data_IF_207360384240
#
_entry.id   IF_207360384240
#
_cell.length_a   1.000
_cell.length_b   1.000
_cell.length_c   1.000
_cell.angle_alpha   90.00
_cell.angle_beta   90.00
_cell.angle_gamma   90.00
#
_symmetry.space_group_name_H-M   'P 1'
#
loop_
_entity.id
_entity.type
_entity.pdbx_description
1 polymer ?
2 non-polymer ?
3 non-polymer ?
4 water ?
#
# COMPACT_ATOMS: atom_id res chain seq x y z
N UNK A 31 -3.98 3.61 17.50
CA UNK A 31 -2.75 4.46 17.68
C UNK A 31 -2.87 5.77 16.89
N UNK A 32 -3.20 6.82 17.61
CA UNK A 32 -3.41 8.10 16.99
C UNK A 32 -2.07 8.83 16.88
N UNK A 33 -1.82 9.46 15.73
CA UNK A 33 -0.59 10.24 15.55
C UNK A 33 -0.80 11.61 16.24
N UNK A 34 0.19 11.97 17.09
CA UNK A 34 0.48 13.37 17.51
C UNK A 34 1.35 13.98 16.45
N UNK A 35 2.62 13.58 16.53
CA UNK A 35 3.71 14.50 16.35
C UNK A 35 3.45 15.46 15.20
N UNK A 36 3.15 16.71 15.57
CA UNK A 36 2.86 17.78 14.62
C UNK A 36 3.94 17.96 13.57
N UNK A 37 5.18 18.14 14.00
CA UNK A 37 6.30 18.20 13.04
C UNK A 37 6.43 16.92 12.22
N UNK A 38 6.13 15.76 12.81
CA UNK A 38 6.27 14.53 12.09
C UNK A 38 5.22 14.46 10.97
N UNK A 39 4.00 14.86 11.29
CA UNK A 39 2.96 14.90 10.29
C UNK A 39 3.33 15.84 9.12
N UNK A 40 3.93 16.99 9.45
CA UNK A 40 4.37 17.89 8.39
C UNK A 40 5.48 17.28 7.54
N UNK A 41 6.37 16.50 8.17
CA UNK A 41 7.46 15.84 7.43
C UNK A 41 6.94 14.78 6.47
N UNK A 42 5.90 14.06 6.88
CA UNK A 42 5.24 13.05 5.99
C UNK A 42 4.68 13.74 4.75
N UNK A 43 4.01 14.88 4.97
CA UNK A 43 3.43 15.62 3.85
C UNK A 43 4.51 16.18 2.92
N UNK A 44 5.56 16.74 3.50
CA UNK A 44 6.72 17.17 2.71
C UNK A 44 7.28 16.01 1.89
N UNK A 45 7.49 14.86 2.52
CA UNK A 45 8.00 13.69 1.81
C UNK A 45 7.11 13.25 0.63
N UNK A 46 5.79 13.34 0.82
CA UNK A 46 4.81 13.05 -0.24
C UNK A 46 4.99 13.88 -1.52
N UNK A 47 5.57 15.07 -1.40
CA UNK A 47 5.70 16.01 -2.53
C UNK A 47 4.34 16.62 -2.93
N UNK A 48 3.39 16.62 -2.00
CA UNK A 48 2.06 17.17 -2.21
C UNK A 48 2.14 18.64 -2.64
N UNK A 49 1.48 18.98 -3.73
CA UNK A 49 1.42 20.35 -4.18
C UNK A 49 0.02 20.82 -3.95
N UNK A 50 -0.10 22.14 -3.92
CA UNK A 50 -1.36 22.83 -3.81
C UNK A 50 -2.41 22.35 -4.81
N UNK A 51 -3.66 22.32 -4.38
CA UNK A 51 -4.80 22.07 -5.24
C UNK A 51 -4.88 20.64 -5.72
N UNK A 52 -4.33 19.72 -4.95
CA UNK A 52 -4.42 18.28 -5.29
C UNK A 52 -5.69 17.62 -4.75
N UNK A 53 -5.90 16.39 -5.20
CA UNK A 53 -6.99 15.52 -4.77
C UNK A 53 -6.38 14.44 -3.88
N UNK A 54 -6.70 14.47 -2.58
CA UNK A 54 -6.00 13.62 -1.61
C UNK A 54 -6.98 12.64 -0.96
N UNK A 55 -6.48 11.45 -0.62
CA UNK A 55 -7.20 10.46 0.14
C UNK A 55 -6.40 10.07 1.39
N UNK A 56 -7.09 10.06 2.53
CA UNK A 56 -6.50 9.64 3.79
C UNK A 56 -7.39 8.57 4.38
N UNK A 57 -6.80 7.46 4.86
CA UNK A 57 -7.56 6.41 5.60
C UNK A 57 -7.34 6.52 7.12
N UNK A 58 -8.39 6.33 7.90
CA UNK A 58 -8.25 6.30 9.35
C UNK A 58 -7.58 7.56 9.91
N UNK A 59 -8.18 8.73 9.64
CA UNK A 59 -7.58 10.00 10.09
C UNK A 59 -7.49 10.12 11.62
N UNK A 60 -8.29 9.32 12.33
CA UNK A 60 -8.19 9.26 13.77
C UNK A 60 -8.53 10.62 14.34
N UNK A 61 -7.62 11.15 15.14
CA UNK A 61 -7.82 12.41 15.79
C UNK A 61 -7.30 13.60 14.95
N UNK A 62 -6.89 13.38 13.70
CA UNK A 62 -6.70 14.49 12.74
C UNK A 62 -5.30 15.08 12.52
N UNK A 63 -4.26 14.51 13.11
CA UNK A 63 -2.93 15.09 13.00
C UNK A 63 -2.40 15.19 11.56
N UNK A 64 -2.41 14.08 10.85
CA UNK A 64 -2.00 14.05 9.47
C UNK A 64 -2.99 14.83 8.61
N UNK A 65 -4.28 14.69 8.93
CA UNK A 65 -5.32 15.41 8.23
C UNK A 65 -5.01 16.94 8.17
N UNK A 66 -4.64 17.52 9.31
CA UNK A 66 -4.38 18.96 9.36
C UNK A 66 -3.13 19.33 8.56
N UNK A 67 -2.08 18.51 8.65
CA UNK A 67 -0.88 18.72 7.83
C UNK A 67 -1.20 18.68 6.35
N UNK A 68 -2.09 17.77 5.94
CA UNK A 68 -2.47 17.68 4.51
C UNK A 68 -3.20 18.98 4.13
N UNK A 69 -4.15 19.37 4.97
CA UNK A 69 -5.00 20.55 4.71
C UNK A 69 -4.19 21.87 4.66
N UNK A 70 -3.05 21.87 5.34
CA UNK A 70 -2.15 23.02 5.27
C UNK A 70 -1.57 23.22 3.86
N UNK A 71 -1.58 22.18 3.00
CA UNK A 71 -1.18 22.35 1.58
C UNK A 71 -2.31 22.67 0.62
N UNK A 72 -3.50 22.97 1.16
CA UNK A 72 -4.58 23.53 0.37
C UNK A 72 -5.01 22.65 -0.79
N UNK A 73 -5.29 21.39 -0.48
CA UNK A 73 -5.77 20.51 -1.55
C UNK A 73 -7.12 20.99 -2.06
N UNK A 74 -7.44 20.61 -3.30
CA UNK A 74 -8.77 20.81 -3.83
C UNK A 74 -9.81 20.00 -3.09
N UNK A 75 -9.45 18.77 -2.72
CA UNK A 75 -10.33 17.90 -1.99
C UNK A 75 -9.49 16.95 -1.15
N UNK A 76 -9.82 16.86 0.11
CA UNK A 76 -9.26 15.85 0.98
C UNK A 76 -10.44 14.99 1.41
N UNK A 77 -10.40 13.74 0.99
CA UNK A 77 -11.37 12.75 1.39
C UNK A 77 -10.75 11.87 2.44
N UNK A 78 -11.47 11.71 3.56
CA UNK A 78 -11.06 10.84 4.65
C UNK A 78 -12.08 9.73 4.89
N UNK A 79 -11.55 8.53 5.13
CA UNK A 79 -12.36 7.33 5.32
C UNK A 79 -12.18 6.95 6.77
N UNK A 80 -13.27 7.03 7.56
CA UNK A 80 -13.21 6.80 8.98
C UNK A 80 -14.47 6.11 9.49
N UNK A 81 -14.29 5.11 10.35
CA UNK A 81 -15.41 4.41 11.00
C UNK A 81 -15.49 4.66 12.51
N UNK A 82 -14.37 5.00 13.13
CA UNK A 82 -14.38 5.16 14.59
C UNK A 82 -15.31 6.34 14.98
N UNK A 83 -16.42 6.04 15.67
CA UNK A 83 -17.39 7.06 16.06
C UNK A 83 -16.74 8.13 16.93
N UNK A 84 -15.88 7.68 17.84
CA UNK A 84 -15.19 8.59 18.77
C UNK A 84 -14.52 9.78 18.06
N UNK A 85 -14.03 9.52 16.83
CA UNK A 85 -13.20 10.47 16.04
C UNK A 85 -13.94 11.49 15.16
N UNK A 86 -15.19 11.19 14.83
CA UNK A 86 -15.92 12.00 13.87
C UNK A 86 -16.20 13.44 14.33
N UNK A 87 -16.68 13.63 15.58
CA UNK A 87 -16.93 15.00 16.01
C UNK A 87 -15.78 15.94 15.74
N UNK A 88 -14.53 15.57 16.08
CA UNK A 88 -13.38 16.44 15.76
C UNK A 88 -13.27 16.61 14.24
N UNK A 89 -13.47 15.53 13.48
CA UNK A 89 -13.44 15.60 12.00
C UNK A 89 -14.55 16.52 11.42
N UNK A 90 -15.73 16.48 12.03
CA UNK A 90 -16.80 17.42 11.68
C UNK A 90 -16.39 18.85 11.99
N UNK A 91 -15.74 19.05 13.13
CA UNK A 91 -15.25 20.36 13.54
C UNK A 91 -14.18 20.87 12.58
N UNK A 92 -13.27 19.98 12.17
CA UNK A 92 -12.24 20.39 11.21
C UNK A 92 -12.91 20.86 9.93
N UNK A 93 -13.88 20.08 9.47
CA UNK A 93 -14.59 20.39 8.23
C UNK A 93 -15.22 21.80 8.29
N UNK A 94 -15.64 22.22 9.49
CA UNK A 94 -16.22 23.57 9.65
C UNK A 94 -15.26 24.67 9.24
N UNK A 95 -13.96 24.48 9.44
CA UNK A 95 -12.99 25.44 8.97
C UNK A 95 -12.41 25.06 7.61
N UNK A 96 -12.62 23.83 7.16
CA UNK A 96 -12.01 23.35 5.91
C UNK A 96 -13.06 22.68 5.04
N UNK A 97 -13.80 23.50 4.26
CA UNK A 97 -14.87 22.97 3.42
C UNK A 97 -14.41 21.95 2.37
N UNK A 98 -13.13 21.96 2.04
CA UNK A 98 -12.53 20.95 1.16
C UNK A 98 -12.30 19.59 1.82
N UNK A 99 -12.69 19.44 3.08
CA UNK A 99 -12.67 18.16 3.76
C UNK A 99 -13.98 17.41 3.52
N UNK A 100 -13.84 16.17 3.05
CA UNK A 100 -14.95 15.27 2.76
C UNK A 100 -14.79 14.01 3.63
N UNK A 101 -15.80 13.69 4.46
CA UNK A 101 -15.70 12.58 5.40
C UNK A 101 -16.59 11.41 5.00
N UNK A 102 -16.00 10.23 4.85
CA UNK A 102 -16.77 9.03 4.48
C UNK A 102 -16.62 7.98 5.56
N UNK A 103 -17.75 7.55 6.12
CA UNK A 103 -17.76 6.53 7.17
C UNK A 103 -18.00 5.13 6.57
N UNK A 104 -16.93 4.49 6.11
CA UNK A 104 -17.01 3.16 5.49
C UNK A 104 -15.77 2.35 5.86
N UNK A 105 -15.88 1.03 5.77
CA UNK A 105 -14.74 0.13 5.97
C UNK A 105 -13.73 0.34 4.85
N UNK A 106 -12.47 0.50 5.21
CA UNK A 106 -11.44 0.76 4.24
C UNK A 106 -11.31 -0.41 3.25
N UNK A 107 -11.43 -1.63 3.77
CA UNK A 107 -11.36 -2.81 2.91
C UNK A 107 -12.54 -2.92 1.95
N UNK A 108 -13.62 -2.20 2.20
CA UNK A 108 -14.77 -2.21 1.32
C UNK A 108 -14.74 -1.08 0.29
N UNK A 109 -13.83 -0.13 0.42
CA UNK A 109 -13.77 0.98 -0.56
C UNK A 109 -12.97 0.57 -1.78
N UNK A 110 -13.55 0.72 -2.96
CA UNK A 110 -12.78 0.77 -4.20
C UNK A 110 -12.44 2.23 -4.47
N UNK A 111 -11.20 2.52 -4.88
CA UNK A 111 -10.86 3.89 -5.30
C UNK A 111 -11.79 4.40 -6.41
N UNK A 112 -12.22 3.52 -7.30
CA UNK A 112 -13.19 3.87 -8.35
C UNK A 112 -14.52 4.39 -7.80
N UNK A 113 -14.83 4.04 -6.55
CA UNK A 113 -16.03 4.58 -5.86
C UNK A 113 -15.94 6.05 -5.47
N UNK A 114 -14.72 6.62 -5.43
CA UNK A 114 -14.56 8.02 -5.07
C UNK A 114 -14.86 9.00 -6.22
N UNK A 115 -15.08 8.49 -7.43
CA UNK A 115 -15.44 9.34 -8.53
C UNK A 115 -14.47 10.51 -8.76
N UNK A 116 -13.17 10.27 -8.56
CA UNK A 116 -12.13 11.27 -8.88
C UNK A 116 -10.84 10.61 -9.37
N UNK A 117 -10.00 11.41 -10.01
CA UNK A 117 -8.79 10.91 -10.68
C UNK A 117 -7.60 11.47 -9.94
N UNK A 118 -6.41 11.01 -10.34
CA UNK A 118 -5.17 11.59 -9.88
C UNK A 118 -5.17 11.68 -8.35
N UNK A 119 -5.54 10.58 -7.72
CA UNK A 119 -5.63 10.50 -6.28
C UNK A 119 -4.23 10.38 -5.69
N UNK A 120 -3.92 11.31 -4.79
CA UNK A 120 -2.74 11.25 -4.01
C UNK A 120 -3.16 10.69 -2.66
N UNK A 121 -2.66 9.51 -2.34
CA UNK A 121 -2.95 8.88 -1.06
C UNK A 121 -1.83 9.22 -0.06
N UNK A 122 -2.18 9.89 1.04
CA UNK A 122 -1.28 10.16 2.11
C UNK A 122 -1.99 9.66 3.36
N UNK A 123 -1.40 8.67 4.04
CA UNK A 123 -2.11 7.96 5.07
C UNK A 123 -1.22 7.10 5.95
N UNK A 124 -1.55 7.10 7.24
CA UNK A 124 -1.27 6.00 8.13
C UNK A 124 -2.26 4.88 7.85
N UNK A 125 -1.82 3.63 7.98
CA UNK A 125 -2.71 2.51 7.79
C UNK A 125 -2.95 1.83 9.13
N UNK A 126 -4.20 1.42 9.38
CA UNK A 126 -4.50 0.50 10.46
C UNK A 126 -3.66 -0.78 10.34
N UNK A 127 -3.02 -1.17 11.43
CA UNK A 127 -2.06 -2.29 11.41
C UNK A 127 -2.68 -3.63 11.04
N UNK A 128 -3.99 -3.80 11.23
CA UNK A 128 -4.62 -5.05 10.81
C UNK A 128 -4.64 -5.26 9.28
N UNK A 129 -4.67 -4.19 8.48
CA UNK A 129 -5.05 -4.36 7.07
C UNK A 129 -4.16 -3.62 6.08
N UNK A 130 -3.01 -3.16 6.56
CA UNK A 130 -2.10 -2.33 5.78
C UNK A 130 -1.73 -2.96 4.46
N UNK A 131 -1.30 -4.22 4.54
CA UNK A 131 -0.82 -4.96 3.37
C UNK A 131 -1.97 -5.11 2.38
N UNK A 132 -3.16 -5.47 2.89
CA UNK A 132 -4.34 -5.65 2.06
C UNK A 132 -4.74 -4.36 1.33
N UNK A 133 -4.61 -3.22 2.00
CA UNK A 133 -4.95 -1.95 1.38
C UNK A 133 -3.93 -1.56 0.31
N UNK A 134 -2.65 -1.74 0.60
CA UNK A 134 -1.63 -1.42 -0.38
C UNK A 134 -1.88 -2.19 -1.70
N UNK A 135 -2.13 -3.50 -1.59
CA UNK A 135 -2.37 -4.33 -2.77
C UNK A 135 -3.64 -3.86 -3.50
N UNK A 136 -4.71 -3.59 -2.75
CA UNK A 136 -5.95 -3.10 -3.34
C UNK A 136 -5.74 -1.80 -4.15
N UNK A 137 -5.02 -0.87 -3.56
CA UNK A 137 -4.76 0.43 -4.21
C UNK A 137 -3.89 0.27 -5.45
N UNK A 138 -2.86 -0.57 -5.33
CA UNK A 138 -1.97 -0.80 -6.48
C UNK A 138 -2.71 -1.41 -7.66
N UNK A 139 -3.67 -2.29 -7.35
CA UNK A 139 -4.52 -2.88 -8.36
C UNK A 139 -5.35 -1.83 -9.11
N UNK A 140 -5.66 -0.72 -8.46
CA UNK A 140 -6.31 0.41 -9.10
C UNK A 140 -5.31 1.56 -9.32
N UNK A 141 -4.07 1.21 -9.64
CA UNK A 141 -3.03 2.25 -9.76
C UNK A 141 -3.34 3.32 -10.81
N UNK A 142 -4.17 2.99 -11.82
CA UNK A 142 -4.53 3.97 -12.88
C UNK A 142 -5.18 5.25 -12.35
N UNK A 143 -5.83 5.15 -11.17
CA UNK A 143 -6.49 6.27 -10.56
C UNK A 143 -5.56 7.05 -9.60
N UNK A 144 -4.32 6.59 -9.44
CA UNK A 144 -3.43 7.02 -8.39
C UNK A 144 -2.29 7.85 -8.93
N UNK A 145 -2.12 9.05 -8.37
CA UNK A 145 -0.90 9.85 -8.64
C UNK A 145 0.29 9.28 -7.92
N UNK A 146 0.16 9.10 -6.61
CA UNK A 146 1.21 8.52 -5.77
C UNK A 146 0.62 8.14 -4.43
N UNK A 147 1.37 7.38 -3.65
CA UNK A 147 1.00 7.04 -2.27
C UNK A 147 2.21 7.23 -1.38
N UNK A 148 2.00 7.94 -0.27
CA UNK A 148 2.97 8.11 0.81
C UNK A 148 2.30 7.57 2.04
N UNK A 149 2.81 6.44 2.56
CA UNK A 149 2.08 5.68 3.55
C UNK A 149 2.95 5.40 4.77
N UNK A 150 2.33 5.40 5.93
CA UNK A 150 2.99 5.02 7.16
C UNK A 150 2.47 3.63 7.55
N UNK A 151 3.40 2.69 7.69
CA UNK A 151 3.13 1.29 8.02
C UNK A 151 4.15 0.79 9.02
N UNK A 152 3.88 -0.37 9.59
CA UNK A 152 4.88 -1.09 10.36
C UNK A 152 6.11 -1.21 9.49
N UNK A 153 7.26 -0.98 10.10
CA UNK A 153 8.53 -0.98 9.35
C UNK A 153 8.86 -2.35 8.75
N UNK A 154 8.40 -3.39 9.44
CA UNK A 154 8.57 -4.74 8.99
C UNK A 154 7.88 -4.92 7.64
N UNK A 155 6.72 -4.29 7.48
CA UNK A 155 5.96 -4.39 6.24
C UNK A 155 6.63 -3.57 5.13
N UNK A 156 7.10 -2.37 5.49
CA UNK A 156 7.82 -1.50 4.55
C UNK A 156 9.07 -2.23 3.98
N UNK A 157 9.84 -2.92 4.81
CA UNK A 157 11.00 -3.64 4.26
C UNK A 157 10.55 -4.74 3.26
N UNK A 158 9.39 -5.37 3.51
CA UNK A 158 8.86 -6.31 2.55
C UNK A 158 8.40 -5.61 1.29
N UNK A 159 7.79 -4.43 1.39
CA UNK A 159 7.40 -3.69 0.19
C UNK A 159 8.63 -3.41 -0.70
N UNK A 160 9.76 -3.10 -0.07
CA UNK A 160 10.93 -2.56 -0.77
C UNK A 160 11.97 -3.60 -1.12
N UNK A 161 11.75 -4.85 -0.70
CA UNK A 161 12.75 -5.90 -0.83
C UNK A 161 12.96 -6.30 -2.29
N UNK A 162 14.22 -6.59 -2.61
CA UNK A 162 14.64 -7.07 -3.92
C UNK A 162 14.79 -8.58 -3.89
N UNK A 163 14.75 -9.23 -5.05
CA UNK A 163 14.79 -10.69 -5.02
C UNK A 163 16.11 -11.20 -4.47
N UNK A 164 16.11 -12.39 -3.88
CA UNK A 164 17.30 -12.87 -3.22
C UNK A 164 17.78 -11.75 -2.26
N UNK A 165 16.85 -11.33 -1.40
CA UNK A 165 17.14 -10.62 -0.15
C UNK A 165 16.24 -11.28 0.90
N UNK A 166 16.55 -11.05 2.17
CA UNK A 166 15.89 -11.73 3.28
C UNK A 166 14.37 -11.51 3.30
N UNK A 167 13.97 -10.26 3.06
CA UNK A 167 12.55 -9.85 3.16
C UNK A 167 11.76 -10.02 1.85
N UNK A 168 12.38 -10.58 0.84
CA UNK A 168 11.71 -10.74 -0.47
C UNK A 168 10.55 -11.69 -0.31
N UNK A 169 9.41 -11.29 -0.85
CA UNK A 169 8.19 -12.05 -0.67
C UNK A 169 7.09 -11.59 -1.59
N UNK A 170 5.89 -12.06 -1.30
CA UNK A 170 4.74 -11.80 -2.12
C UNK A 170 4.48 -10.30 -2.28
N UNK A 171 4.56 -9.58 -1.16
CA UNK A 171 4.33 -8.13 -1.17
C UNK A 171 5.33 -7.44 -2.07
N UNK A 172 6.58 -7.87 -2.01
CA UNK A 172 7.66 -7.31 -2.82
C UNK A 172 7.34 -7.47 -4.31
N UNK A 173 6.95 -8.69 -4.69
CA UNK A 173 6.57 -9.00 -6.06
C UNK A 173 5.46 -8.08 -6.54
N UNK A 174 4.37 -7.99 -5.79
CA UNK A 174 3.23 -7.24 -6.25
C UNK A 174 3.58 -5.75 -6.41
N UNK A 175 4.20 -5.21 -5.39
CA UNK A 175 4.64 -3.81 -5.40
C UNK A 175 5.63 -3.52 -6.53
N UNK A 176 6.60 -4.41 -6.75
CA UNK A 176 7.62 -4.22 -7.80
C UNK A 176 7.07 -4.22 -9.19
N UNK A 177 6.01 -5.00 -9.42
CA UNK A 177 5.45 -5.05 -10.77
C UNK A 177 4.67 -3.77 -11.12
N UNK A 178 4.24 -3.03 -10.10
CA UNK A 178 3.32 -1.94 -10.29
C UNK A 178 3.87 -0.57 -10.00
N UNK A 179 4.78 -0.46 -9.05
CA UNK A 179 5.22 0.87 -8.58
C UNK A 179 6.73 0.98 -8.42
N UNK A 180 7.22 2.22 -8.48
CA UNK A 180 8.54 2.57 -7.97
C UNK A 180 8.34 2.73 -6.46
N UNK A 181 9.09 2.00 -5.65
CA UNK A 181 8.90 2.04 -4.19
C UNK A 181 10.11 2.67 -3.54
N UNK A 182 9.86 3.45 -2.51
CA UNK A 182 10.94 4.21 -1.87
C UNK A 182 10.67 4.35 -0.37
N UNK A 183 11.56 3.76 0.41
CA UNK A 183 11.60 3.95 1.83
C UNK A 183 12.02 5.40 2.16
N UNK A 184 11.20 6.13 2.93
CA UNK A 184 11.50 7.54 3.25
C UNK A 184 12.18 7.75 4.61
N UNK A 185 11.53 7.34 5.70
CA UNK A 185 12.19 7.38 7.01
C UNK A 185 11.43 6.52 8.01
N UNK A 186 12.10 6.23 9.11
CA UNK A 186 11.51 5.46 10.21
C UNK A 186 10.72 6.36 11.17
N UNK A 187 9.72 5.77 11.82
CA UNK A 187 8.87 6.47 12.76
C UNK A 187 8.80 5.66 14.08
N UNK A 188 9.26 6.28 15.17
CA UNK A 188 9.30 5.65 16.49
C UNK A 188 7.90 5.58 17.14
N UNK A 189 7.65 4.60 18.04
CA UNK A 189 6.34 4.48 18.75
C UNK A 189 5.86 5.75 19.47
N UNK A 190 6.81 6.55 19.95
CA UNK A 190 6.51 7.76 20.69
C UNK A 190 5.78 8.80 19.83
N UNK A 191 5.83 8.63 18.50
CA UNK A 191 5.08 9.48 17.59
C UNK A 191 3.55 9.39 17.78
N UNK A 192 3.04 8.32 18.43
CA UNK A 192 1.60 8.08 18.60
C UNK A 192 1.08 8.03 20.04
N UNK A 193 -0.24 8.14 20.19
CA UNK A 193 -0.93 7.98 21.47
C UNK A 193 -2.15 7.06 21.35
N UNK A 194 -2.21 5.98 22.16
CA UNK A 194 -1.07 5.50 22.94
C UNK A 194 0.01 4.93 21.97
N UNK A 195 1.22 4.65 22.49
CA UNK A 195 2.28 4.22 21.57
C UNK A 195 2.13 2.76 21.13
N UNK A 196 2.39 2.46 19.84
CA UNK A 196 2.44 1.04 19.45
C UNK A 196 3.69 0.35 20.02
N UNK A 197 3.74 -0.98 19.97
CA UNK A 197 4.92 -1.71 20.48
C UNK A 197 6.05 -1.77 19.43
N UNK A 198 5.74 -1.48 18.17
CA UNK A 198 6.72 -1.62 17.08
C UNK A 198 6.93 -0.34 16.27
N UNK A 199 8.06 -0.27 15.59
CA UNK A 199 8.38 0.83 14.70
C UNK A 199 7.49 0.84 13.46
N UNK A 200 7.03 2.04 13.12
CA UNK A 200 6.46 2.35 11.82
C UNK A 200 7.52 2.94 10.87
N UNK A 201 7.14 3.09 9.61
CA UNK A 201 7.98 3.78 8.67
C UNK A 201 7.13 4.30 7.54
N UNK A 202 7.72 5.24 6.82
CA UNK A 202 7.06 5.91 5.71
C UNK A 202 7.61 5.36 4.43
N UNK A 203 6.72 4.99 3.54
CA UNK A 203 7.11 4.50 2.24
C UNK A 203 6.34 5.24 1.15
N UNK A 204 7.04 5.58 0.07
CA UNK A 204 6.38 6.19 -1.09
C UNK A 204 6.31 5.23 -2.29
N UNK A 205 5.14 5.13 -2.91
CA UNK A 205 4.92 4.23 -4.05
C UNK A 205 4.40 5.06 -5.20
N UNK A 206 5.08 5.02 -6.33
CA UNK A 206 4.65 5.77 -7.49
C UNK A 206 4.41 4.81 -8.65
N UNK A 207 3.16 4.73 -9.15
CA UNK A 207 2.94 3.73 -10.20
C UNK A 207 3.88 3.87 -11.36
N UNK A 208 4.29 2.74 -11.90
CA UNK A 208 5.19 2.74 -13.03
C UNK A 208 4.46 3.23 -14.27
N UNK A 209 5.22 3.77 -15.20
CA UNK A 209 4.69 4.37 -16.41
C UNK A 209 4.04 3.32 -17.32
N UNK A 210 4.61 2.13 -17.31
CA UNK A 210 4.00 0.95 -17.93
C UNK A 210 3.68 -0.10 -16.86
N UNK A 211 2.42 -0.53 -16.78
CA UNK A 211 2.03 -1.55 -15.78
C UNK A 211 1.36 -2.77 -16.47
N UNK A 212 1.39 -3.96 -15.84
CA UNK A 212 0.77 -5.11 -16.47
C UNK A 212 -0.73 -4.98 -16.36
N UNK A 213 -1.48 -5.71 -17.18
CA UNK A 213 -2.92 -5.59 -17.07
C UNK A 213 -3.40 -6.24 -15.80
N UNK A 214 -4.51 -5.70 -15.34
CA UNK A 214 -5.17 -6.10 -14.13
C UNK A 214 -5.44 -7.60 -14.09
N UNK A 215 -5.75 -8.22 -15.22
CA UNK A 215 -5.96 -9.67 -15.24
C UNK A 215 -4.74 -10.41 -14.71
N UNK A 216 -3.57 -10.10 -15.26
CA UNK A 216 -2.34 -10.77 -14.87
C UNK A 216 -1.97 -10.47 -13.43
N UNK A 217 -2.17 -9.23 -12.96
CA UNK A 217 -1.86 -8.91 -11.58
C UNK A 217 -2.76 -9.73 -10.63
N UNK A 218 -4.04 -9.87 -10.98
CA UNK A 218 -4.96 -10.65 -10.14
C UNK A 218 -4.46 -12.08 -10.02
N UNK A 219 -3.99 -12.65 -11.11
CA UNK A 219 -3.43 -14.00 -11.06
C UNK A 219 -2.14 -14.07 -10.25
N UNK A 220 -1.25 -13.09 -10.43
CA UNK A 220 -0.02 -13.01 -9.64
C UNK A 220 -0.30 -12.97 -8.13
N UNK A 221 -1.29 -12.18 -7.75
CA UNK A 221 -1.73 -12.06 -6.38
C UNK A 221 -1.99 -13.44 -5.74
N UNK A 222 -2.71 -14.30 -6.47
CA UNK A 222 -3.04 -15.62 -5.95
C UNK A 222 -1.88 -16.61 -6.09
N UNK A 223 -1.24 -16.60 -7.26
CA UNK A 223 -0.06 -17.43 -7.45
C UNK A 223 1.00 -17.22 -6.35
N UNK A 224 1.29 -15.96 -6.01
CA UNK A 224 2.32 -15.70 -5.06
C UNK A 224 1.85 -16.11 -3.66
N UNK A 225 0.53 -16.09 -3.35
CA UNK A 225 0.06 -16.57 -2.04
C UNK A 225 0.36 -18.06 -1.85
N UNK A 226 0.15 -18.86 -2.88
CA UNK A 226 0.53 -20.25 -2.83
C UNK A 226 2.06 -20.40 -2.85
N UNK A 227 2.74 -19.75 -3.78
CA UNK A 227 4.19 -19.93 -3.93
C UNK A 227 4.95 -19.66 -2.62
N UNK A 228 4.60 -18.54 -1.97
CA UNK A 228 5.28 -18.10 -0.77
C UNK A 228 4.70 -18.65 0.53
N UNK A 229 3.71 -19.54 0.46
CA UNK A 229 3.13 -20.09 1.70
C UNK A 229 4.21 -20.75 2.58
N UNK A 230 5.19 -21.43 1.97
CA UNK A 230 6.44 -21.86 2.66
C UNK A 230 7.70 -21.57 1.82
N UNK A 231 8.79 -21.10 2.43
CA UNK A 231 10.04 -20.73 1.71
C UNK A 231 10.82 -21.91 1.09
N UNK A 232 10.60 -23.10 1.62
CA UNK A 232 11.37 -24.21 1.11
C UNK A 232 10.73 -24.89 -0.07
N UNK A 233 9.51 -24.48 -0.44
CA UNK A 233 8.75 -25.30 -1.38
C UNK A 233 9.12 -24.93 -2.81
N UNK A 234 9.36 -25.98 -3.58
CA UNK A 234 9.60 -25.79 -4.98
C UNK A 234 8.32 -25.33 -5.59
N UNK A 235 8.45 -24.50 -6.59
CA UNK A 235 7.33 -24.03 -7.36
C UNK A 235 6.58 -25.20 -7.97
N UNK A 236 7.29 -26.23 -8.40
CA UNK A 236 6.57 -27.32 -9.08
C UNK A 236 5.74 -28.13 -8.09
N UNK A 237 5.96 -27.90 -6.78
CA UNK A 237 5.17 -28.51 -5.76
C UNK A 237 4.02 -27.58 -5.30
N UNK A 238 4.38 -26.35 -4.89
CA UNK A 238 3.36 -25.40 -4.44
C UNK A 238 2.28 -25.08 -5.46
N UNK A 239 2.61 -25.09 -6.75
CA UNK A 239 1.62 -24.74 -7.78
C UNK A 239 1.00 -25.94 -8.49
N UNK A 240 1.33 -27.14 -8.01
CA UNK A 240 0.93 -28.37 -8.66
C UNK A 240 -0.59 -28.54 -8.70
N UNK A 241 -1.29 -28.19 -7.62
CA UNK A 241 -2.76 -28.31 -7.62
C UNK A 241 -3.33 -27.38 -8.68
N UNK A 242 -2.86 -26.13 -8.69
CA UNK A 242 -3.36 -25.14 -9.64
C UNK A 242 -2.98 -25.48 -11.07
N UNK A 243 -1.76 -25.96 -11.28
CA UNK A 243 -1.23 -26.22 -12.60
C UNK A 243 -0.52 -27.57 -12.57
N UNK A 244 -1.25 -28.61 -12.98
CA UNK A 244 -0.71 -29.98 -12.99
C UNK A 244 0.50 -30.10 -13.93
N UNK A 245 0.50 -29.26 -14.96
CA UNK A 245 1.55 -29.22 -15.96
C UNK A 245 2.63 -28.16 -15.62
N UNK A 246 2.71 -27.75 -14.35
CA UNK A 246 3.67 -26.71 -13.94
C UNK A 246 5.12 -26.95 -14.43
N UNK A 247 5.61 -28.19 -14.44
CA UNK A 247 6.99 -28.48 -14.96
C UNK A 247 7.15 -28.12 -16.44
N UNK A 248 6.10 -28.37 -17.22
CA UNK A 248 6.03 -27.94 -18.63
C UNK A 248 6.11 -26.41 -18.78
N UNK A 249 5.39 -25.68 -17.93
CA UNK A 249 5.37 -24.23 -18.02
C UNK A 249 6.71 -23.64 -17.61
N UNK A 250 7.31 -24.18 -16.56
CA UNK A 250 8.65 -23.73 -16.14
C UNK A 250 9.67 -23.95 -17.29
N UNK A 251 9.53 -25.07 -17.98
CA UNK A 251 10.39 -25.37 -19.13
C UNK A 251 10.15 -24.43 -20.30
N UNK A 252 8.87 -24.10 -20.56
CA UNK A 252 8.53 -23.12 -21.59
C UNK A 252 9.16 -21.75 -21.26
N UNK A 253 9.25 -21.41 -19.99
CA UNK A 253 9.84 -20.16 -19.58
C UNK A 253 11.36 -20.27 -19.33
N UNK A 254 11.92 -21.44 -19.52
CA UNK A 254 13.34 -21.70 -19.29
C UNK A 254 13.76 -21.40 -17.87
N UNK A 255 12.87 -21.68 -16.94
CA UNK A 255 13.18 -21.56 -15.53
C UNK A 255 13.54 -22.94 -14.98
N UNK A 256 14.48 -23.00 -14.02
CA UNK A 256 14.80 -24.26 -13.38
C UNK A 256 13.56 -25.01 -12.91
N UNK A 257 13.55 -26.32 -13.16
CA UNK A 257 12.49 -27.17 -12.66
C UNK A 257 12.55 -27.23 -11.13
N UNK A 258 13.69 -26.87 -10.53
CA UNK A 258 13.80 -26.96 -9.06
C UNK A 258 13.70 -25.62 -8.32
N UNK A 259 13.30 -24.59 -9.04
CA UNK A 259 13.19 -23.25 -8.46
C UNK A 259 12.25 -23.23 -7.24
N UNK A 260 12.55 -22.33 -6.33
CA UNK A 260 11.72 -22.08 -5.17
C UNK A 260 11.25 -20.65 -5.29
N UNK A 261 10.22 -20.30 -4.52
CA UNK A 261 9.57 -19.01 -4.69
C UNK A 261 10.50 -17.81 -4.64
N UNK A 262 11.45 -17.82 -3.72
CA UNK A 262 12.40 -16.68 -3.54
C UNK A 262 13.38 -16.54 -4.71
N UNK A 263 13.47 -17.57 -5.54
CA UNK A 263 14.37 -17.58 -6.68
C UNK A 263 13.79 -16.85 -7.89
N UNK A 264 12.45 -16.78 -7.99
CA UNK A 264 11.77 -16.17 -9.13
C UNK A 264 11.68 -14.67 -8.96
N UNK A 265 11.89 -13.93 -10.05
CA UNK A 265 11.77 -12.48 -10.06
C UNK A 265 10.30 -12.05 -10.14
N UNK A 266 9.99 -10.75 -9.99
CA UNK A 266 8.59 -10.37 -10.23
C UNK A 266 8.13 -10.67 -11.64
N UNK A 267 9.01 -10.45 -12.61
CA UNK A 267 8.68 -10.77 -14.01
C UNK A 267 8.42 -12.24 -14.26
N UNK A 268 9.17 -13.10 -13.57
CA UNK A 268 8.94 -14.56 -13.63
C UNK A 268 7.50 -14.89 -13.21
N UNK A 269 7.02 -14.27 -12.13
CA UNK A 269 5.63 -14.50 -11.70
C UNK A 269 4.60 -13.99 -12.68
N UNK A 270 4.90 -12.87 -13.34
CA UNK A 270 4.01 -12.37 -14.38
C UNK A 270 3.94 -13.33 -15.55
N UNK A 271 5.10 -13.84 -15.95
CA UNK A 271 5.17 -14.85 -17.00
C UNK A 271 4.37 -16.08 -16.69
N UNK A 272 4.53 -16.59 -15.47
CA UNK A 272 3.73 -17.72 -15.03
C UNK A 272 2.24 -17.44 -15.07
N UNK A 273 1.83 -16.25 -14.59
CA UNK A 273 0.42 -15.87 -14.62
C UNK A 273 -0.13 -15.90 -16.04
N UNK A 274 0.68 -15.53 -17.01
CA UNK A 274 0.16 -15.45 -18.38
C UNK A 274 0.01 -16.84 -19.00
N UNK A 275 0.56 -17.87 -18.35
CA UNK A 275 0.53 -19.27 -18.86
C UNK A 275 -0.37 -20.19 -18.07
N UNK A 276 -0.56 -19.87 -16.80
CA UNK A 276 -1.60 -20.50 -16.03
C UNK A 276 -2.92 -19.84 -16.50
#
# INVERSE_FOLDING_TARGET
MAHHHHHHMLPSIAKHAASHQIHPLKKHGQNFIFDGSLCDKIVRASGLEENSNVLEIGPGTGGLTRSILHKNPKLLTVIETDERCIPLLNEIKQYHPNLNIIKQDALKLKLSDLNTNKITIISNLPYHIGTELVIRWLKESSLVASMTLMLQKEVVERICAKPSTKAYGRLSVICSLIATVEKCFDVAPTAFYPPPKVYSAIVKLTPLENIPNSDLISKVELITKMAFAGRRKMIKSSLKNLAPNISELLAKLNISDNCRAENLTPNDYLSLASLI
#
